data_IF_637779864405
#
_entry.id   IF_637779864405
#
_cell.length_a   1.000
_cell.length_b   1.000
_cell.length_c   1.000
_cell.angle_alpha   90.00
_cell.angle_beta   90.00
_cell.angle_gamma   90.00
#
_symmetry.space_group_name_H-M   'P 1'
#
loop_
_entity.id
_entity.type
_entity.pdbx_description
1 polymer ?
#
# COMPACT_ATOMS: atom_id res chain seq x y z
N UNK A 1 1.12 -2.12 -4.99
CA UNK A 1 0.51 -0.95 -4.83
C UNK A 1 -0.69 -0.95 -3.67
N UNK A 2 -0.52 -0.40 -3.06
CA UNK A 2 -2.40 -0.26 -2.26
C UNK A 2 -2.83 1.09 -2.29
N UNK A 3 -4.01 0.93 -2.76
CA UNK A 3 -5.07 2.11 -2.76
C UNK A 3 -6.09 1.91 -1.74
N UNK A 4 -6.63 2.77 -0.52
CA UNK A 4 -6.65 3.12 0.12
C UNK A 4 -7.90 4.36 0.83
N UNK A 5 -8.51 4.44 1.24
CA UNK A 5 -9.44 5.70 1.35
C UNK A 5 -10.09 5.87 3.22
N UNK A 6 -10.21 6.64 3.43
CA UNK A 6 -10.20 7.38 5.01
C UNK A 6 -11.07 8.07 4.80
N UNK A 7 -12.21 7.80 6.40
CA UNK A 7 -12.78 9.36 6.40
C UNK A 7 -12.38 10.43 6.92
N UNK A 8 -12.60 11.77 6.86
CA UNK A 8 -11.64 12.97 7.28
C UNK A 8 -11.99 12.84 8.46
N UNK A 9 -12.92 12.30 9.52
CA UNK A 9 -12.89 12.01 10.67
C UNK A 9 -12.39 11.31 11.36
N UNK A 10 -11.30 10.43 11.08
CA UNK A 10 -10.77 9.22 11.05
C UNK A 10 -9.39 9.00 10.81
N UNK A 11 -8.59 10.73 10.04
CA UNK A 11 -7.29 10.97 9.56
C UNK A 11 -6.37 10.91 10.32
N UNK A 12 -6.75 11.26 12.01
CA UNK A 12 -5.91 11.60 12.79
C UNK A 12 -5.69 9.66 13.54
N UNK A 13 -6.71 8.87 13.59
CA UNK A 13 -6.11 7.67 14.06
C UNK A 13 -5.15 7.09 12.86
N UNK A 14 -5.68 7.39 11.62
CA UNK A 14 -4.72 6.71 10.72
C UNK A 14 -3.05 7.07 10.57
N UNK A 15 -3.45 8.45 10.73
CA UNK A 15 -2.06 9.06 11.11
C UNK A 15 -1.09 8.27 12.13
N UNK A 16 -1.64 7.60 13.22
CA UNK A 16 -0.89 7.44 14.45
C UNK A 16 -1.24 6.19 14.04
N UNK A 17 -1.72 5.03 13.66
CA UNK A 17 -1.20 4.01 13.24
C UNK A 17 -0.35 3.56 12.15
N UNK A 18 0.00 4.74 11.40
CA UNK A 18 0.57 5.11 9.64
C UNK A 18 2.36 5.34 10.44
N UNK A 19 2.55 6.11 11.63
CA UNK A 19 3.35 6.60 12.41
C UNK A 19 4.42 4.70 12.85
N UNK A 20 3.20 3.90 13.46
CA UNK A 20 3.80 2.99 13.80
C UNK A 20 4.54 2.14 13.01
N UNK A 21 3.04 1.87 12.05
CA UNK A 21 3.71 0.77 10.86
C UNK A 21 5.17 1.22 10.17
N UNK A 22 5.38 2.23 9.72
CA UNK A 22 6.48 3.23 9.14
C UNK A 22 7.60 2.80 10.64
N UNK A 23 7.64 3.36 11.26
CA UNK A 23 8.81 3.01 12.11
C UNK A 23 9.41 1.45 12.30
N UNK A 24 8.62 0.46 12.07
CA UNK A 24 9.10 -0.81 11.83
C UNK A 24 8.48 -1.61 10.45
N UNK A 25 9.19 -0.81 9.76
CA UNK A 25 9.14 -1.53 8.44
C UNK A 25 10.38 -2.38 8.38
N UNK A 26 10.80 -3.43 7.76
CA UNK A 26 11.15 -4.57 7.14
C UNK A 26 12.67 -4.29 6.67
N UNK A 27 13.33 -4.45 6.60
CA UNK A 27 15.10 -3.85 5.51
C UNK A 27 14.73 -4.20 3.85
N UNK A 28 14.20 -5.05 3.65
CA UNK A 28 14.14 -5.21 2.36
C UNK A 28 12.94 -4.68 1.51
N UNK A 29 11.81 -3.77 2.62
CA UNK A 29 10.93 -2.65 2.49
C UNK A 29 11.96 -1.40 1.71
N UNK A 30 12.32 -1.35 0.59
CA UNK A 30 13.42 -0.11 0.10
C UNK A 30 12.39 1.38 0.07
N UNK A 31 11.26 1.45 0.05
CA UNK A 31 10.31 2.71 -0.64
C UNK A 31 9.22 2.42 -0.10
N UNK A 32 8.51 3.28 0.70
CA UNK A 32 7.19 3.44 0.33
C UNK A 32 6.75 4.85 0.29
N UNK A 33 5.95 5.29 -0.12
CA UNK A 33 5.64 6.56 -1.24
C UNK A 33 4.36 6.35 -1.11
N UNK A 34 3.37 8.09 -0.17
CA UNK A 34 2.21 8.11 -0.49
C UNK A 34 1.89 9.26 -1.43
N UNK A 35 0.92 8.67 -2.31
CA UNK A 35 0.17 10.05 -2.84
C UNK A 35 -1.28 10.29 -2.35
N UNK A 36 -1.59 11.68 -2.10
CA UNK A 36 -3.15 11.30 -1.52
C UNK A 36 -4.07 12.43 -2.46
N UNK A 37 -5.39 12.15 -2.63
CA UNK A 37 -6.38 13.44 -3.19
C UNK A 37 -7.54 13.00 -2.11
N UNK A 38 -8.30 13.77 -2.39
CA UNK A 38 -9.66 14.06 -1.53
C UNK A 38 -10.60 12.88 -2.43
N UNK A 39 -11.21 11.98 -2.03
CA UNK A 39 -12.40 11.20 -2.26
C UNK A 39 -13.97 12.04 -1.82
N UNK A 40 -14.39 12.51 -2.82
CA UNK A 40 -15.86 13.03 -2.24
C UNK A 40 -16.99 12.53 -2.21
N UNK A 41 -16.87 10.96 -2.13
CA UNK A 41 -17.40 10.15 -1.17
C UNK A 41 -17.50 9.64 -0.11
N UNK A 42 -15.54 9.42 0.15
CA UNK A 42 -14.89 8.63 1.75
C UNK A 42 -14.19 9.52 2.35
N UNK A 43 -14.00 10.92 2.08
CA UNK A 43 -13.12 11.83 2.94
C UNK A 43 -11.42 11.56 2.13
N UNK A 44 -10.74 11.04 2.22
CA UNK A 44 -9.20 10.91 1.76
C UNK A 44 -8.98 9.24 0.87
N UNK A 45 -8.38 9.71 -0.56
CA UNK A 45 -8.16 8.47 -1.09
C UNK A 45 -6.39 8.68 -1.34
N UNK A 46 -5.86 7.31 -0.84
CA UNK A 46 -4.60 7.30 -0.78
C UNK A 46 -4.17 6.28 -1.74
N UNK A 47 -2.81 6.24 -2.57
CA UNK A 47 -2.01 5.63 -3.46
C UNK A 47 -0.36 5.39 -2.69
N UNK A 48 -0.77 3.96 -2.83
CA UNK A 48 1.38 3.81 -1.76
C UNK A 48 1.30 2.87 -2.74
N UNK A 49 2.58 3.49 -3.12
CA UNK A 49 3.64 2.71 -4.17
C UNK A 49 4.82 2.28 -2.95
N UNK A 50 4.89 0.61 -2.77
CA UNK A 50 5.79 -0.24 -1.72
C UNK A 50 7.06 -0.80 -2.60
N UNK A 51 8.19 -0.30 -2.67
CA UNK A 51 8.85 -0.72 -3.32
C UNK A 51 9.82 -2.03 -2.32
N UNK A 52 10.07 -3.57 -2.73
CA UNK A 52 10.33 -4.22 -2.12
C UNK A 52 11.60 -5.08 -2.87
N UNK A 53 12.51 -5.27 -2.13
CA UNK A 53 14.23 -5.91 -2.98
C UNK A 53 13.58 -7.21 -3.94
N UNK A 54 14.08 -7.20 -4.85
CA UNK A 54 14.03 -8.03 -6.09
C UNK A 54 14.30 -9.53 -5.25
N UNK A 55 13.51 -10.63 -5.71
CA UNK A 55 12.98 -12.04 -4.65
C UNK A 55 12.66 -12.05 -3.59
N UNK A 56 12.35 -11.24 -2.89
CA UNK A 56 11.27 -10.66 -1.44
C UNK A 56 10.12 -10.95 -1.91
N UNK A 57 9.37 -10.43 -2.93
CA UNK A 57 7.51 -10.64 -3.43
C UNK A 57 7.15 -11.48 -2.80
N UNK A 58 7.24 -12.82 -2.31
CA UNK A 58 6.53 -13.55 -1.45
C UNK A 58 6.22 -13.01 0.07
N UNK A 59 7.24 -12.96 0.39
CA UNK A 59 7.53 -12.45 2.16
C UNK A 59 7.01 -11.07 2.33
N UNK A 60 7.29 -10.18 1.16
CA UNK A 60 6.27 -8.56 1.12
C UNK A 60 5.38 -8.59 1.25
N UNK A 61 4.95 -9.65 0.40
CA UNK A 61 2.93 -9.50 0.63
C UNK A 61 2.87 -9.87 1.93
N UNK A 62 2.99 -10.90 2.72
CA UNK A 62 2.87 -11.43 4.01
C UNK A 62 2.94 -10.54 5.13
N UNK A 63 4.13 -9.56 5.20
CA UNK A 63 4.29 -8.56 5.70
C UNK A 63 3.61 -7.39 5.72
N UNK A 64 2.71 -7.02 4.29
CA UNK A 64 2.67 -5.98 3.64
C UNK A 64 1.10 -6.24 4.36
N UNK A 65 0.55 -7.09 4.35
CA UNK A 65 -0.62 -8.10 4.80
C UNK A 65 -0.74 -7.53 6.35
N UNK A 66 0.44 -7.93 7.30
CA UNK A 66 0.95 -7.41 8.33
C UNK A 66 0.56 -5.80 9.15
N UNK A 67 1.36 -5.34 8.33
CA UNK A 67 1.28 -4.12 8.52
C UNK A 67 -0.04 -3.07 7.97
N UNK A 68 -0.74 -3.68 7.34
CA UNK A 68 -1.49 -3.08 7.20
C UNK A 68 -2.75 -3.33 8.06
N UNK A 69 -2.87 -4.64 8.65
CA UNK A 69 -3.65 -5.06 9.26
C UNK A 69 -4.65 -4.40 10.57
N UNK A 70 -3.32 -3.49 11.32
CA UNK A 70 -3.98 -2.27 12.29
C UNK A 70 -5.05 -0.80 11.42
N UNK A 71 -4.85 -1.24 10.12
CA UNK A 71 -5.48 0.23 9.35
C UNK A 71 -7.30 -0.74 9.45
N UNK A 72 -7.54 -1.81 8.88
CA UNK A 72 -8.51 -2.35 9.00
C UNK A 72 -9.83 -2.02 10.45
N UNK A 73 -9.13 -1.55 11.49
CA UNK A 73 -9.79 -1.32 13.04
C UNK A 73 -10.05 0.01 13.25
N UNK A 74 -9.71 1.00 11.56
CA UNK A 74 -10.43 1.85 12.23
C UNK A 74 -11.46 1.68 11.52
N UNK A 75 -12.97 2.83 11.57
CA UNK A 75 -13.92 2.78 11.23
C UNK A 75 -14.22 3.05 9.36
N UNK A 76 -14.75 2.74 8.91
CA UNK A 76 -14.96 2.95 7.32
C UNK A 76 -13.82 3.15 6.73
N UNK A 77 -12.63 2.71 6.98
CA UNK A 77 -11.10 2.74 6.23
C UNK A 77 -11.57 1.31 5.29
N UNK A 78 -11.31 1.41 4.14
CA UNK A 78 -11.42 0.72 2.90
C UNK A 78 -9.81 0.46 2.16
N UNK A 79 -9.79 -0.09 1.71
CA UNK A 79 -8.33 -0.73 1.05
C UNK A 79 -8.49 -1.62 0.06
N UNK A 80 -8.07 -1.07 -1.28
CA UNK A 80 -7.38 -2.45 -2.24
C UNK A 80 -6.02 -2.81 -2.41
N UNK A 81 -5.47 -4.01 -3.10
CA UNK A 81 -4.07 -4.36 -2.84
C UNK A 81 -3.31 -4.94 -4.07
N UNK A 82 -2.70 -4.65 -4.89
CA UNK A 82 -2.07 -4.94 -6.01
C UNK A 82 -0.90 -5.15 -6.35
N UNK A 83 -0.28 -6.20 -6.97
CA UNK A 83 1.05 -6.26 -7.57
C UNK A 83 1.42 -5.53 -8.67
N UNK A 84 2.36 -4.63 -8.44
CA UNK A 84 2.87 -3.78 -10.06
C UNK A 84 3.38 -4.61 -10.42
N UNK A 85 3.78 -4.66 -11.90
CA UNK A 85 5.04 -5.16 -12.62
C UNK A 85 5.39 -4.20 -13.32
N UNK A 86 6.38 -4.36 -14.01
CA UNK A 86 7.29 -3.46 -15.06
C UNK A 86 6.22 -3.72 -16.03
N UNK A 87 6.33 -2.65 -17.50
CA UNK A 87 5.73 -2.86 -18.56
C UNK A 87 6.31 -4.28 -19.08
N UNK A 88 7.41 -3.98 -19.67
CA UNK A 88 8.64 -5.10 -19.76
C UNK A 88 8.29 -6.33 -19.15
N UNK A 89 8.03 -6.84 -17.49
CA UNK A 89 7.63 -7.94 -17.56
C UNK A 89 6.36 -7.91 -17.43
N UNK A 90 5.26 -7.43 -17.41
CA UNK A 90 3.78 -7.56 -17.87
C UNK A 90 3.22 -7.87 -19.60
N UNK A 91 4.57 -7.58 -20.64
CA UNK A 91 4.56 -8.22 -21.47
C UNK A 91 4.85 -9.48 -22.26
N UNK A 92 5.98 -9.94 -20.95
CA UNK A 92 6.41 -11.26 -20.72
C UNK A 92 5.34 -12.53 -20.55
N UNK A 93 4.72 -11.82 -19.78
CA UNK A 93 3.61 -12.87 -19.09
C UNK A 93 2.72 -13.08 -20.36
N UNK A 94 2.04 -11.96 -21.04
CA UNK A 94 1.29 -12.33 -22.18
C UNK A 94 1.87 -12.98 -23.19
N UNK A 95 3.49 -12.98 -23.03
CA UNK A 95 4.02 -13.69 -24.19
C UNK A 95 4.40 -13.14 -25.36
N UNK A 96 4.48 -12.02 -25.04
CA UNK A 96 4.89 -10.66 -25.78
C UNK A 96 6.69 -9.86 -25.59
N UNK A 97 7.16 -9.40 -26.68
CA UNK A 97 8.61 -8.51 -26.33
C UNK A 97 7.96 -6.77 -26.52
N UNK A 98 8.92 -6.11 -25.44
CA UNK A 98 8.87 -5.03 -25.49
C UNK A 98 10.51 -4.44 -26.10
#
# INVERSE_FOLDING_TARGET
MVTEWIPYHKTDEWLEVFKKVTSSLPSYIKKWQIFSTSDKKLGVKGYNLITVEKGNAEDAIIEINKLIAPFWKIEGFAMDFEIVMTLKDSMKVIGKSL
#
